data_IF_666500043606
#
_entry.id   IF_666500043606
#
_cell.length_a   1.000
_cell.length_b   1.000
_cell.length_c   1.000
_cell.angle_alpha   90.00
_cell.angle_beta   90.00
_cell.angle_gamma   90.00
#
_symmetry.space_group_name_H-M   'P 1'
#
loop_
_entity.id
_entity.type
_entity.pdbx_description
1 polymer ?
#
# COMPACT_ATOMS: atom_id res chain seq x y z
N UNK A 1 -4.27 -2.91 14.11
CA UNK A 1 -3.89 -3.26 12.46
C UNK A 1 -4.19 -2.06 11.75
N UNK A 2 -3.07 -1.51 11.61
CA UNK A 2 -2.53 -0.27 10.31
C UNK A 2 -3.20 -1.03 9.34
N UNK A 3 -4.12 0.24 8.89
CA UNK A 3 -4.76 -0.51 7.48
C UNK A 3 -3.97 0.11 6.13
N UNK A 4 -3.77 -0.75 5.08
CA UNK A 4 -3.19 0.06 4.36
C UNK A 4 -3.91 -0.18 2.75
N UNK A 5 -4.41 0.49 1.71
CA UNK A 5 -5.18 0.42 0.89
C UNK A 5 -4.02 -0.49 -0.40
N UNK A 6 -2.90 -0.49 -0.01
CA UNK A 6 -2.10 -1.44 -0.89
C UNK A 6 -1.72 -2.49 0.05
N UNK A 7 -2.48 -3.37 0.89
CA UNK A 7 -2.35 -4.43 1.53
C UNK A 7 -3.13 -5.39 0.34
N UNK A 8 -4.02 -4.80 -0.50
CA UNK A 8 -4.50 -5.62 -1.21
C UNK A 8 -3.46 -5.99 -2.61
N UNK A 9 -2.89 -5.54 -2.95
CA UNK A 9 -2.13 -5.24 -3.94
C UNK A 9 -0.40 -6.04 -4.07
N UNK A 10 -0.54 -6.55 -2.87
CA UNK A 10 0.84 -7.43 -2.18
C UNK A 10 0.79 -8.93 -2.13
N UNK A 11 1.55 -9.78 -2.30
CA UNK A 11 1.57 -11.32 -1.72
C UNK A 11 1.45 -11.37 -0.45
N UNK A 12 0.43 -13.00 -0.61
CA UNK A 12 0.50 -13.10 0.99
C UNK A 12 1.67 -13.21 1.56
N UNK A 13 3.11 -13.27 1.48
CA UNK A 13 4.07 -13.27 2.05
C UNK A 13 4.91 -12.55 2.24
N UNK A 14 4.66 -11.40 1.63
CA UNK A 14 5.20 -10.37 2.06
C UNK A 14 4.33 -9.48 3.44
N UNK A 15 2.86 -9.77 3.47
CA UNK A 15 2.28 -9.30 4.21
C UNK A 15 2.30 -8.97 5.86
N UNK A 16 3.23 -10.02 6.13
CA UNK A 16 3.84 -10.22 7.17
C UNK A 16 4.72 -9.81 8.06
N UNK A 17 5.21 -8.71 6.96
CA UNK A 17 6.28 -7.83 7.20
C UNK A 17 6.01 -6.42 7.55
N UNK A 18 6.18 -5.90 8.99
CA UNK A 18 6.40 -4.76 9.46
C UNK A 18 7.48 -3.75 9.89
N UNK A 19 7.64 -2.65 9.94
CA UNK A 19 8.46 -2.03 11.55
C UNK A 19 7.92 -0.31 10.91
N UNK A 20 8.37 -0.02 12.08
CA UNK A 20 8.05 1.70 12.77
C UNK A 20 9.08 2.23 12.86
N UNK A 21 9.39 3.37 12.51
CA UNK A 21 10.85 3.95 12.95
C UNK A 21 9.89 5.22 13.76
N UNK A 22 10.29 5.47 15.02
CA UNK A 22 9.66 6.23 16.00
C UNK A 22 10.68 7.06 16.75
N UNK A 23 11.06 8.40 15.89
CA UNK A 23 12.14 9.36 16.56
C UNK A 23 13.78 8.59 16.21
N UNK A 24 14.67 7.92 17.07
CA UNK A 24 15.40 6.98 16.76
C UNK A 24 15.21 5.73 17.39
N UNK A 25 14.19 4.82 17.24
CA UNK A 25 13.96 3.83 17.66
C UNK A 25 13.17 2.91 16.39
N UNK A 26 13.26 1.92 15.93
CA UNK A 26 12.93 1.41 15.36
C UNK A 26 12.31 -0.57 15.98
N UNK A 27 10.83 -0.41 15.58
CA UNK A 27 10.21 -1.45 16.00
C UNK A 27 9.72 -2.17 14.84
N UNK A 28 10.34 -3.42 15.21
CA UNK A 28 10.22 -4.78 14.07
C UNK A 28 9.14 -5.64 14.27
N UNK A 29 8.40 -6.17 13.33
CA UNK A 29 7.51 -6.98 13.68
C UNK A 29 8.55 -8.47 13.70
N UNK A 30 7.90 -9.39 14.56
CA UNK A 30 8.80 -10.58 14.83
C UNK A 30 7.66 -11.29 15.03
N UNK A 31 6.88 -11.36 15.01
CA UNK A 31 5.54 -12.56 14.95
C UNK A 31 5.61 -13.58 14.31
N UNK A 32 6.21 -13.75 13.13
CA UNK A 32 6.83 -15.12 12.51
C UNK A 32 8.48 -14.84 12.03
N UNK A 33 8.34 -16.25 11.93
CA UNK A 33 9.73 -16.68 11.12
C UNK A 33 10.03 -15.60 9.81
N UNK A 34 9.18 -15.73 8.70
CA UNK A 34 8.70 -15.11 7.50
C UNK A 34 8.92 -13.96 7.65
N UNK A 35 8.73 -13.10 8.49
CA UNK A 35 8.79 -11.91 8.92
C UNK A 35 10.67 -11.65 8.50
N UNK A 36 10.76 -10.10 6.89
CA UNK A 36 11.43 -9.64 7.00
C UNK A 36 12.00 -8.40 7.88
N UNK A 37 13.01 -8.27 8.18
CA UNK A 37 13.47 -7.17 9.47
C UNK A 37 13.82 -6.07 8.18
N UNK A 38 12.88 -4.79 8.21
CA UNK A 38 13.47 -3.66 7.63
C UNK A 38 13.95 -3.19 8.03
N UNK A 39 14.63 -2.85 9.68
CA UNK A 39 15.44 -2.12 10.01
C UNK A 39 16.84 -2.07 10.07
N UNK A 40 17.45 -3.53 9.60
CA UNK A 40 18.44 -4.02 9.19
C UNK A 40 19.16 -3.49 7.91
N UNK A 41 17.77 -3.61 6.94
CA UNK A 41 18.22 -2.92 5.92
C UNK A 41 18.48 -1.62 6.26
N UNK A 42 17.20 -0.54 6.61
CA UNK A 42 17.91 0.65 6.39
C UNK A 42 19.24 1.25 7.11
N UNK A 43 19.51 0.26 8.60
CA UNK A 43 20.45 0.67 9.00
C UNK A 43 21.40 0.24 8.28
N UNK A 44 22.23 -0.77 7.48
CA UNK A 44 23.02 -1.12 6.56
C UNK A 44 23.02 -0.06 5.90
N UNK A 45 22.37 0.55 5.42
CA UNK A 45 22.31 1.29 4.38
C UNK A 45 22.29 3.04 4.76
N UNK A 46 22.13 3.31 5.89
CA UNK A 46 22.00 4.81 6.25
C UNK A 46 23.49 5.31 6.03
N UNK A 47 24.81 4.20 6.53
CA UNK A 47 26.17 5.03 6.71
C UNK A 47 26.74 5.02 5.47
N UNK A 48 25.89 4.87 4.44
CA UNK A 48 26.52 4.94 2.77
C UNK A 48 25.68 5.89 2.31
N UNK A 49 24.87 6.56 2.84
CA UNK A 49 23.63 7.06 2.37
C UNK A 49 24.50 8.64 1.87
N UNK A 50 24.10 9.28 0.75
CA UNK A 50 24.76 10.55 0.01
C UNK A 50 24.69 11.72 1.22
N UNK A 51 25.17 12.40 1.69
CA UNK A 51 24.44 13.50 2.40
C UNK A 51 24.31 13.18 3.80
N UNK A 52 24.00 12.11 4.31
CA UNK A 52 23.52 11.81 6.26
C UNK A 52 25.47 11.82 6.32
N UNK A 53 25.85 13.13 7.11
CA UNK A 53 26.83 13.42 7.52
C UNK A 53 26.40 13.45 9.14
N UNK A 54 27.45 12.42 9.79
CA UNK A 54 27.41 11.83 11.45
C UNK A 54 26.00 10.96 11.57
N UNK A 55 25.45 10.40 11.11
CA UNK A 55 24.11 9.33 11.63
C UNK A 55 25.34 8.27 12.76
N UNK A 56 26.07 8.20 13.29
CA UNK A 56 26.70 7.49 13.97
C UNK A 56 25.72 7.03 15.10
N UNK A 57 24.04 7.52 15.43
CA UNK A 57 23.25 7.40 16.52
C UNK A 57 22.80 5.64 16.18
N UNK A 58 23.22 4.72 16.81
CA UNK A 58 22.52 3.41 17.00
C UNK A 58 21.25 3.46 16.85
N UNK A 59 20.64 3.11 15.43
CA UNK A 59 19.05 2.88 15.92
C UNK A 59 18.83 2.00 16.51
N UNK A 60 18.28 2.00 18.22
CA UNK A 60 17.80 1.01 18.39
C UNK A 60 16.76 0.13 17.63
N UNK A 61 17.00 -1.55 17.82
CA UNK A 61 15.41 -2.21 17.53
C UNK A 61 14.69 -2.49 18.75
N UNK A 62 13.76 -2.40 18.53
CA UNK A 62 12.70 -3.19 19.59
C UNK A 62 11.87 -4.25 19.00
N UNK A 63 11.61 -5.13 19.39
CA UNK A 63 9.79 -5.89 18.94
C UNK A 63 9.00 -5.32 19.07
N UNK A 64 7.97 -5.25 18.12
CA UNK A 64 6.55 -4.79 18.01
C UNK A 64 5.75 -6.15 19.07
N UNK A 65 6.22 -7.08 19.87
CA UNK A 65 5.56 -7.99 20.70
C UNK A 65 5.63 -7.92 21.59
N UNK A 66 6.78 -7.05 22.26
CA UNK A 66 7.48 -6.53 23.95
C UNK A 66 6.96 -5.00 23.85
N UNK A 67 7.00 -4.05 22.86
CA UNK A 67 6.37 -2.89 23.03
C UNK A 67 5.04 -2.47 23.43
N UNK A 68 4.83 -1.77 24.35
CA UNK A 68 3.46 -1.34 24.34
C UNK A 68 3.11 0.91 24.12
N UNK A 69 2.29 1.12 23.75
CA UNK A 69 2.08 2.82 23.20
C UNK A 69 3.03 3.34 24.73
N UNK A 70 2.97 2.93 25.94
CA UNK A 70 3.49 3.72 27.13
C UNK A 70 5.24 3.80 26.72
N UNK A 71 5.52 2.92 26.14
CA UNK A 71 6.87 2.53 26.05
C UNK A 71 7.70 3.78 24.55
N UNK A 72 6.71 4.27 24.11
CA UNK A 72 6.81 5.14 22.96
C UNK A 72 7.15 6.76 23.47
N UNK A 73 8.14 6.97 23.06
CA UNK A 73 8.34 8.55 22.82
C UNK A 73 7.82 9.40 21.66
N UNK A 74 6.93 9.68 21.67
CA UNK A 74 6.06 10.56 20.84
C UNK A 74 6.17 12.53 21.04
N UNK A 75 6.29 12.57 19.76
CA UNK A 75 5.99 14.46 19.89
C UNK A 75 4.70 14.50 18.72
N UNK A 76 3.23 15.53 19.68
CA UNK A 76 2.17 15.77 18.33
C UNK A 76 2.61 16.67 17.50
N UNK A 77 2.52 15.97 16.41
CA UNK A 77 2.82 16.46 14.73
C UNK A 77 3.23 16.21 14.19
N UNK A 78 4.60 15.19 15.30
CA UNK A 78 5.57 14.95 14.19
C UNK A 78 5.26 13.29 12.88
N UNK A 79 6.01 13.28 12.43
CA UNK A 79 5.72 12.16 10.97
C UNK A 79 7.11 10.68 11.19
N UNK A 80 6.59 9.99 11.74
CA UNK A 80 6.93 8.96 11.87
C UNK A 80 7.01 7.95 10.87
N UNK A 81 8.07 7.07 10.43
CA UNK A 81 7.82 6.02 9.34
C UNK A 81 6.99 5.14 9.92
N UNK A 82 6.41 4.02 8.94
CA UNK A 82 6.22 3.05 8.63
C UNK A 82 5.99 2.21 7.74
N UNK A 83 6.57 1.10 7.25
CA UNK A 83 6.73 0.37 6.45
C UNK A 83 6.30 -1.16 6.71
N UNK A 84 5.78 -1.69 5.41
CA UNK A 84 4.75 -2.97 5.31
C UNK A 84 5.11 -3.55 4.35
N UNK A 85 4.44 -4.78 4.09
CA UNK A 85 4.42 -5.80 3.07
C UNK A 85 5.41 -5.21 1.89
N UNK A 86 7.05 -5.19 2.04
CA UNK A 86 7.90 -5.52 1.27
C UNK A 86 7.99 -3.89 -0.25
N UNK A 87 7.54 -3.16 0.90
CA UNK A 87 7.81 -1.89 0.19
C UNK A 87 6.94 -0.74 0.16
N UNK A 88 5.93 -0.58 1.19
CA UNK A 88 4.64 0.16 1.23
C UNK A 88 5.49 1.40 2.80
N UNK A 89 5.70 2.01 1.95
CA UNK A 89 5.95 3.50 3.42
C UNK A 89 4.96 4.10 3.69
N UNK A 90 4.69 4.55 4.52
CA UNK A 90 3.69 5.69 5.32
C UNK A 90 4.18 6.72 6.75
N UNK A 91 3.91 7.76 6.18
CA UNK A 91 3.95 8.55 7.44
C UNK A 91 2.76 8.67 8.55
N UNK A 92 3.04 8.28 9.50
CA UNK A 92 2.39 7.98 10.70
C UNK A 92 2.67 8.94 12.47
N UNK A 93 1.49 9.48 12.32
CA UNK A 93 1.51 11.28 13.24
C UNK A 93 0.76 11.27 14.41
N UNK A 94 0.93 11.21 15.97
CA UNK A 94 0.51 11.40 16.61
C UNK A 94 -0.27 12.73 16.99
N UNK A 95 -1.54 12.99 16.61
CA UNK A 95 -2.04 14.03 16.35
C UNK A 95 -2.60 14.61 17.79
N UNK A 96 -3.21 13.99 18.54
CA UNK A 96 -3.83 14.22 19.68
C UNK A 96 -3.50 13.03 20.70
N UNK A 97 -3.30 14.10 22.16
CA UNK A 97 -3.48 12.75 23.47
C UNK A 97 -4.45 13.48 24.13
N UNK A 98 -5.33 12.39 24.54
CA UNK A 98 -6.40 13.27 25.60
C UNK A 98 -6.65 11.89 26.57
N UNK A 99 -7.34 11.98 28.12
CA UNK A 99 -7.54 11.19 28.98
C UNK A 99 -9.14 10.97 28.21
N UNK A 100 -9.10 9.51 28.68
CA UNK A 100 -10.74 8.30 28.56
C UNK A 100 -11.80 9.03 29.06
N UNK A 101 -12.54 9.27 28.10
CA UNK A 101 -13.78 10.35 28.49
C UNK A 101 -15.24 9.28 28.69
N UNK A 102 -15.65 9.24 30.37
CA UNK A 102 -16.51 7.97 30.87
C UNK A 102 -17.73 7.75 29.37
N UNK A 103 -18.51 9.09 29.16
CA UNK A 103 -19.40 9.30 27.92
C UNK A 103 -19.18 9.18 26.60
N UNK A 104 -18.23 9.17 26.31
CA UNK A 104 -18.08 9.61 25.02
C UNK A 104 -17.04 8.76 24.03
N UNK A 105 -16.22 8.18 25.07
CA UNK A 105 -15.51 7.01 24.73
C UNK A 105 -15.95 5.53 25.10
N UNK A 106 -15.70 4.34 23.91
CA UNK A 106 -15.75 3.01 24.37
C UNK A 106 -14.93 2.87 25.67
N UNK A 107 -15.41 2.23 26.64
CA UNK A 107 -14.83 2.10 28.07
C UNK A 107 -14.16 0.22 28.18
N UNK A 108 -14.91 -0.32 27.07
CA UNK A 108 -14.11 -1.73 27.02
C UNK A 108 -12.64 -2.06 26.45
N UNK A 109 -11.92 -2.35 26.66
CA UNK A 109 -10.01 -2.75 26.04
C UNK A 109 -10.95 -3.13 24.37
N UNK A 110 -11.80 -4.35 24.28
CA UNK A 110 -11.91 -4.94 22.82
C UNK A 110 -12.43 -3.84 22.02
N UNK A 111 -12.58 -2.83 22.40
CA UNK A 111 -13.28 -1.83 21.69
C UNK A 111 -12.41 -1.38 20.70
N UNK A 112 -11.29 -0.92 21.48
CA UNK A 112 -9.83 -0.91 20.24
C UNK A 112 -9.08 -1.56 19.72
N UNK A 113 -8.17 -0.95 18.60
CA UNK A 113 -8.09 0.16 18.26
C UNK A 113 -9.45 0.51 17.75
N UNK A 114 -9.69 1.66 18.03
CA UNK A 114 -10.95 2.28 17.33
C UNK A 114 -10.92 3.20 15.89
N UNK A 115 -11.68 2.84 14.90
CA UNK A 115 -11.10 3.28 13.52
C UNK A 115 -12.12 4.99 13.29
N UNK A 116 -11.07 6.06 13.75
CA UNK A 116 -11.76 6.99 13.90
C UNK A 116 -12.19 7.65 12.51
N UNK A 117 -11.28 7.22 11.36
CA UNK A 117 -11.27 7.92 9.60
C UNK A 117 -11.62 6.84 8.91
N UNK A 118 -11.56 6.37 7.70
CA UNK A 118 -11.54 5.74 6.81
C UNK A 118 -11.32 6.73 5.67
N UNK A 119 -10.56 7.21 5.26
CA UNK A 119 -10.67 7.36 3.38
C UNK A 119 -11.03 6.81 2.11
N UNK A 120 -12.20 7.71 1.73
CA UNK A 120 -12.93 7.58 0.95
C UNK A 120 -12.11 7.01 -0.11
N UNK A 121 -12.19 5.73 -1.15
CA UNK A 121 -11.36 5.73 -1.76
C UNK A 121 -11.75 6.15 -3.20
N UNK A 122 -10.73 6.51 -3.68
CA UNK A 122 -11.12 7.86 -5.00
C UNK A 122 -11.29 6.75 -6.47
N UNK A 123 -12.19 5.90 -6.67
CA UNK A 123 -12.06 5.27 -8.22
C UNK A 123 -11.69 6.06 -9.62
N UNK A 124 -10.92 6.43 -9.96
CA UNK A 124 -10.43 6.58 -11.96
C UNK A 124 -11.56 5.86 -12.57
N UNK A 125 -12.21 6.98 -13.05
CA UNK A 125 -13.16 6.17 -14.32
C UNK A 125 -12.37 5.57 -15.16
N UNK A 126 -12.85 5.12 -16.10
CA UNK A 126 -12.78 4.63 -17.41
C UNK A 126 -12.90 5.41 -18.78
N UNK A 127 -11.81 5.95 -19.39
CA UNK A 127 -11.62 7.16 -20.64
C UNK A 127 -12.76 7.23 -21.43
N UNK A 128 -13.14 5.88 -21.75
CA UNK A 128 -13.99 5.26 -23.03
C UNK A 128 -15.55 5.44 -22.63
N UNK A 129 -15.82 5.22 -21.22
CA UNK A 129 -17.32 5.33 -20.94
C UNK A 129 -17.73 5.98 -19.96
N UNK A 130 -16.54 6.47 -19.29
CA UNK A 130 -16.76 7.32 -18.24
C UNK A 130 -18.20 7.05 -16.84
N UNK A 131 -18.42 6.25 -17.28
CA UNK A 131 -19.63 5.08 -16.46
C UNK A 131 -18.63 4.69 -15.15
N UNK A 132 -17.84 3.48 -15.88
CA UNK A 132 -17.46 2.30 -14.51
C UNK A 132 -16.21 2.30 -14.29
N UNK A 133 -15.53 1.47 -12.72
CA UNK A 133 -14.07 2.00 -12.65
C UNK A 133 -13.40 1.50 -13.57
N UNK A 134 -11.80 2.13 -13.52
CA UNK A 134 -10.87 1.78 -14.63
C UNK A 134 -10.43 0.59 -13.76
N UNK A 135 -9.73 -0.53 -14.65
CA UNK A 135 -8.97 -1.52 -13.86
C UNK A 135 -7.69 -1.82 -14.46
N UNK A 136 -7.45 -1.38 -15.72
CA UNK A 136 -6.27 -1.39 -16.80
C UNK A 136 -5.95 -0.17 -17.09
N UNK A 137 -4.38 -0.11 -16.79
CA UNK A 137 -4.39 1.35 -17.36
C UNK A 137 -3.16 0.93 -19.17
N UNK A 138 -3.62 1.74 -20.36
CA UNK A 138 -2.31 1.05 -21.50
C UNK A 138 -1.41 2.59 -21.61
N UNK A 139 -0.28 2.37 -21.54
CA UNK A 139 1.07 3.47 -22.37
C UNK A 139 0.98 3.21 -23.71
N UNK A 140 0.89 4.56 -24.45
CA UNK A 140 1.98 4.40 -25.81
C UNK A 140 1.00 3.58 -26.54
N UNK A 141 -0.57 3.27 -26.62
CA UNK A 141 -1.53 2.69 -27.27
C UNK A 141 -2.02 3.71 -28.46
N UNK A 142 -1.35 3.03 -29.74
CA UNK A 142 -1.52 3.73 -30.90
C UNK A 142 -3.32 4.05 -31.05
N UNK A 143 -4.36 2.99 -30.34
CA UNK A 143 -5.94 3.38 -30.99
C UNK A 143 -6.42 5.09 -29.74
N UNK A 144 -5.24 5.12 -29.12
CA UNK A 144 -5.63 5.67 -27.72
C UNK A 144 -5.21 7.63 -28.17
N UNK A 145 -6.01 8.47 -27.99
CA UNK A 145 -5.47 10.10 -28.17
C UNK A 145 -4.35 10.59 -26.87
N UNK A 146 -4.43 9.38 -25.65
CA UNK A 146 -3.65 10.18 -24.80
C UNK A 146 -3.09 8.82 -23.99
N UNK A 147 -1.60 9.15 -23.38
CA UNK A 147 -0.65 8.51 -22.30
C UNK A 147 -0.65 8.95 -21.15
N UNK A 148 -0.91 8.27 -20.53
CA UNK A 148 -2.04 6.36 -20.28
C UNK A 148 -3.50 6.87 -20.27
N UNK A 149 -3.99 6.08 -21.07
CA UNK A 149 -5.41 5.63 -21.26
C UNK A 149 -6.02 4.28 -19.85
N UNK A 150 -6.89 5.37 -19.31
CA UNK A 150 -7.76 4.09 -18.63
C UNK A 150 -8.85 3.64 -18.84
N UNK A 151 -8.98 2.04 -18.47
CA UNK A 151 -9.93 1.31 -19.11
C UNK A 151 -10.67 0.81 -18.12
N UNK A 152 -12.01 0.21 -18.10
CA UNK A 152 -12.76 -0.71 -17.80
C UNK A 152 -12.64 -1.95 -18.47
N UNK A 153 -12.50 -3.71 -17.30
CA UNK A 153 -11.98 -4.66 -18.64
C UNK A 153 -13.39 -4.56 -19.58
N UNK A 154 -14.86 -4.41 -19.52
CA UNK A 154 -15.49 -4.29 -21.35
C UNK A 154 -15.28 -3.25 -22.21
N UNK A 155 -14.50 -2.00 -21.85
CA UNK A 155 -14.05 -1.13 -22.94
C UNK A 155 -12.61 -1.60 -23.39
N UNK A 156 -11.91 -2.48 -22.43
CA UNK A 156 -10.93 -2.55 -22.57
C UNK A 156 -10.82 -3.75 -23.40
N UNK A 157 -11.68 -4.60 -23.56
CA UNK A 157 -11.77 -6.19 -24.35
C UNK A 157 -12.36 -6.00 -25.58
N UNK A 158 -13.53 -4.34 -25.58
CA UNK A 158 -14.17 -4.42 -26.84
C UNK A 158 -13.23 -3.45 -27.96
N UNK A 159 -12.30 -2.57 -26.99
CA UNK A 159 -10.95 -1.94 -28.53
C UNK A 159 -9.91 -3.10 -28.60
N UNK A 160 -9.55 -4.12 -27.89
CA UNK A 160 -8.37 -4.54 -27.93
C UNK A 160 -8.35 -6.13 -28.62
N UNK A 161 -10.00 -6.64 -27.94
CA UNK A 161 -9.57 -8.35 -29.12
C UNK A 161 -10.92 -8.08 -29.66
N UNK A 162 -10.74 -9.46 -30.60
CA UNK A 162 -12.12 -9.30 -31.76
C UNK A 162 -13.14 -10.41 -30.48
N UNK A 163 -13.90 -10.01 -31.52
CA UNK A 163 -15.19 -10.73 -30.42
C UNK A 163 -15.34 -12.05 -30.36
N UNK A 164 -15.37 -12.79 -29.16
CA UNK A 164 -15.30 -13.98 -29.40
C UNK A 164 -15.76 -15.14 -29.78
N UNK A 165 -15.28 -15.89 -30.15
CA UNK A 165 -15.80 -16.67 -31.43
C UNK A 165 -15.30 -18.00 -31.07
N UNK A 166 -16.34 -19.19 -31.62
CA UNK A 166 -16.02 -20.69 -30.89
C UNK A 166 -15.41 -21.23 -31.97
N UNK A 167 -14.32 -21.66 -31.22
CA UNK A 167 -13.12 -22.58 -32.22
C UNK A 167 -13.56 -23.68 -32.82
N UNK A 168 -12.08 -24.55 -33.40
CA UNK A 168 -12.45 -25.55 -33.86
C UNK A 168 -12.47 -26.84 -32.97
N UNK A 169 -12.20 -26.52 -31.46
CA UNK A 169 -11.55 -27.65 -29.70
C UNK A 169 -13.49 -26.74 -29.67
N UNK A 170 -14.40 -26.63 -29.71
CA UNK A 170 -15.39 -25.95 -28.71
C UNK A 170 -14.99 -24.58 -27.75
N UNK A 171 -13.98 -24.73 -28.17
CA UNK A 171 -14.15 -23.65 -26.52
C UNK A 171 -14.04 -22.37 -27.27
N UNK A 172 -14.05 -21.15 -26.32
CA UNK A 172 -14.59 -19.39 -26.78
C UNK A 172 -13.03 -18.92 -27.22
N UNK A 173 -12.75 -18.79 -28.02
CA UNK A 173 -11.63 -18.21 -28.28
C UNK A 173 -11.48 -16.64 -28.54
N UNK A 174 -10.67 -15.73 -28.28
CA UNK A 174 -10.53 -14.11 -28.78
C UNK A 174 -8.95 -13.96 -29.09
N UNK A 175 -8.86 -13.60 -29.84
CA UNK A 175 -7.15 -12.41 -30.54
C UNK A 175 -7.14 -11.53 -30.62
N UNK A 176 -6.01 -10.89 -29.98
CA UNK A 176 -6.11 -9.64 -29.96
C UNK A 176 -5.98 -9.00 -31.30
N UNK A 177 -6.43 -7.91 -31.56
CA UNK A 177 -6.68 -7.01 -32.74
C UNK A 177 -5.44 -6.08 -32.99
N UNK A 178 -4.92 -5.76 -32.16
CA UNK A 178 -3.15 -5.34 -32.00
C UNK A 178 -2.17 -5.12 -31.11
N UNK A 179 -1.16 -5.35 -31.12
CA UNK A 179 0.13 -5.41 -29.35
C UNK A 179 0.56 -4.14 -29.18
N UNK A 180 0.53 -3.02 -30.35
CA UNK A 180 1.41 -1.76 -29.81
C UNK A 180 0.74 -1.07 -28.61
N UNK A 181 1.04 -1.41 -27.63
CA UNK A 181 0.79 -0.68 -26.65
C UNK A 181 1.28 -1.67 -25.46
N UNK A 182 1.52 -1.38 -23.86
CA UNK A 182 2.06 -1.51 -23.06
C UNK A 182 0.54 -1.60 -21.96
N UNK A 183 0.34 -2.41 -20.84
CA UNK A 183 -0.72 -3.05 -20.48
C UNK A 183 -0.40 -3.29 -19.09
N UNK A 184 -0.88 -2.40 -17.84
CA UNK A 184 -0.91 -3.40 -16.59
C UNK A 184 -2.64 -2.84 -15.52
N UNK A 185 -2.36 -3.61 -14.75
CA UNK A 185 -3.16 -3.50 -13.99
C UNK A 185 -3.37 -2.44 -13.26
N UNK A 186 -4.40 -1.18 -13.25
CA UNK A 186 -4.54 -0.54 -13.05
C UNK A 186 -5.38 -0.54 -11.12
N UNK A 187 -4.67 0.08 -9.88
CA UNK A 187 -5.18 -0.05 -8.98
C UNK A 187 -5.62 1.53 -8.38
N UNK A 188 -6.70 1.44 -7.94
CA UNK A 188 -7.14 3.20 -7.21
C UNK A 188 -6.03 3.47 -6.59
N UNK A 189 -6.17 4.32 -6.02
CA UNK A 189 -5.56 5.65 -4.82
C UNK A 189 -6.55 6.12 -3.56
#
# INVERSE_FOLDING_TARGET
>A
AVYCATDCKVSERCRKSACFLIRDTFYSDTSSEDCTDYADIIRDWVPTAPGVVNSTAPFPVRTMQEASFNDLTVVLGEKYLYIHAGGCAHFVMVTAVRLLHPQTDPQHRSAYPDRCFLAKPRFRKCSVCAVRHAKQVTYNDMLCPESPTFFCDPCFLRLHYSRPEMGPDGAMQQHALYTQYQVYQYWHE
#
